data_IF_387871465753
#
_entry.id   IF_387871465753
#
_cell.length_a   1.000
_cell.length_b   1.000
_cell.length_c   1.000
_cell.angle_alpha   90.00
_cell.angle_beta   90.00
_cell.angle_gamma   90.00
#
_symmetry.space_group_name_H-M   'P 1'
#
loop_
_entity.id
_entity.type
_entity.pdbx_description
1 polymer ?
#
# COMPACT_ATOMS: atom_id res chain seq x y z
N UNK A 1 -4.78 33.88 -1.16
CA UNK A 1 -4.07 32.92 0.32
C UNK A 1 -2.77 31.89 -0.47
N UNK A 2 -2.11 31.60 0.09
CA UNK A 2 -0.74 30.65 0.03
C UNK A 2 -1.72 29.38 -1.00
N UNK A 3 -1.19 29.03 -1.88
CA UNK A 3 -1.72 27.44 -2.41
C UNK A 3 -1.24 26.58 -1.24
N UNK A 4 -2.01 25.37 -0.74
CA UNK A 4 -1.51 24.44 0.18
C UNK A 4 -1.50 23.25 -0.20
N UNK A 5 -0.86 21.92 -0.34
CA UNK A 5 -1.23 20.84 -0.72
C UNK A 5 -0.37 19.77 0.39
N UNK A 6 -1.18 18.86 0.45
CA UNK A 6 -0.68 17.96 1.72
C UNK A 6 0.78 17.26 0.95
N UNK A 7 1.26 16.59 1.72
CA UNK A 7 3.01 16.02 1.44
C UNK A 7 2.74 15.04 0.65
N UNK A 8 1.79 14.54 1.36
CA UNK A 8 0.86 12.54 -0.17
C UNK A 8 1.11 13.63 -1.39
N UNK A 9 0.08 14.10 -1.74
CA UNK A 9 -0.47 15.17 -3.03
C UNK A 9 1.39 15.73 -3.61
N UNK A 10 1.96 16.50 -2.93
CA UNK A 10 3.41 16.64 -3.78
C UNK A 10 3.97 15.38 -4.06
N UNK A 11 4.22 14.52 -2.80
CA UNK A 11 5.09 12.92 -3.01
C UNK A 11 4.61 12.11 -4.30
N UNK A 12 3.53 12.37 -5.02
CA UNK A 12 3.09 11.53 -6.13
C UNK A 12 3.38 12.58 -7.21
N UNK A 13 2.74 13.97 -7.13
CA UNK A 13 3.78 14.73 -8.25
C UNK A 13 5.09 14.83 -8.67
N UNK A 14 5.79 14.58 -7.41
CA UNK A 14 7.40 14.88 -7.42
C UNK A 14 7.90 13.42 -8.74
N UNK A 15 7.32 12.27 -7.79
CA UNK A 15 7.17 11.04 -8.61
C UNK A 15 7.43 11.08 -10.05
N UNK A 16 5.97 11.58 -10.43
CA UNK A 16 5.35 11.92 -11.79
C UNK A 16 6.56 12.73 -12.66
N UNK A 17 6.60 13.61 -11.82
CA UNK A 17 7.49 15.31 -12.73
C UNK A 17 9.17 14.12 -12.70
N UNK A 18 9.47 13.83 -11.52
CA UNK A 18 10.94 12.80 -11.91
C UNK A 18 10.73 12.18 -12.91
N UNK A 19 9.85 11.10 -13.57
CA UNK A 19 9.74 10.24 -14.83
C UNK A 19 9.27 11.11 -15.97
N UNK A 20 9.05 12.34 -15.77
CA UNK A 20 8.59 13.24 -17.46
C UNK A 20 10.25 13.67 -17.52
N UNK A 21 10.98 14.50 -16.26
CA UNK A 21 12.33 14.48 -16.48
C UNK A 21 13.06 13.38 -16.63
N UNK A 22 13.28 12.45 -16.62
CA UNK A 22 14.11 11.75 -16.75
C UNK A 22 14.00 11.00 -17.81
N UNK A 23 12.79 11.01 -18.34
CA UNK A 23 12.51 9.98 -19.56
C UNK A 23 12.88 8.78 -19.21
N UNK A 24 12.98 7.76 -18.08
CA UNK A 24 13.29 6.79 -17.84
C UNK A 24 12.98 6.38 -16.21
N UNK A 25 12.95 5.13 -16.26
CA UNK A 25 12.52 4.24 -14.74
C UNK A 25 13.84 3.06 -14.24
N UNK A 26 14.64 3.30 -13.47
CA UNK A 26 15.29 2.16 -12.56
C UNK A 26 14.94 1.11 -11.84
N UNK A 27 14.57 -0.20 -12.48
CA UNK A 27 14.53 -1.10 -11.61
C UNK A 27 14.80 -0.63 -10.23
N UNK A 28 14.31 -1.57 -9.11
CA UNK A 28 14.44 -1.44 -7.53
C UNK A 28 15.05 -2.83 -7.64
N UNK A 29 15.82 -3.12 -6.37
CA UNK A 29 16.68 -4.05 -5.96
C UNK A 29 15.46 -4.76 -4.66
N UNK A 30 15.35 -5.85 -3.85
CA UNK A 30 14.59 -6.10 -2.32
C UNK A 30 15.52 -5.07 -1.27
N UNK A 31 16.55 -4.93 -1.46
CA UNK A 31 16.64 -3.69 -0.50
C UNK A 31 16.30 -1.97 -0.65
N UNK A 32 15.86 -2.07 -2.00
CA UNK A 32 15.41 -0.74 -2.17
C UNK A 32 16.75 0.31 -2.49
N UNK A 33 17.49 -0.24 -3.92
CA UNK A 33 18.65 0.20 -4.57
C UNK A 33 18.33 -0.21 -5.72
N UNK A 34 18.93 1.15 -6.76
CA UNK A 34 18.99 0.56 -7.79
C UNK A 34 19.56 -0.49 -8.56
N UNK A 35 18.84 -1.35 -9.30
CA UNK A 35 19.32 -2.85 -9.59
C UNK A 35 20.10 -2.08 -11.14
N UNK A 36 21.58 -2.71 -11.21
CA UNK A 36 22.67 -2.09 -11.84
C UNK A 36 21.63 -2.65 -13.35
N UNK A 37 22.21 -2.04 -14.77
CA UNK A 37 21.97 -2.07 -16.02
C UNK A 37 20.19 -2.78 -16.23
N UNK A 38 19.26 -2.52 -14.80
CA UNK A 38 17.88 -2.81 -15.32
C UNK A 38 17.18 -0.99 -15.67
N UNK A 39 17.26 -0.63 -16.66
CA UNK A 39 16.69 0.74 -16.76
C UNK A 39 15.76 0.42 -17.95
N UNK A 40 14.45 1.08 -17.57
CA UNK A 40 13.29 1.38 -18.40
C UNK A 40 13.11 2.56 -19.19
N UNK A 41 13.46 2.80 -20.58
CA UNK A 41 12.88 4.26 -21.13
C UNK A 41 11.12 3.78 -20.77
N UNK A 42 10.52 5.16 -20.82
CA UNK A 42 9.35 5.35 -20.58
C UNK A 42 9.42 6.68 -22.04
N UNK A 43 7.89 6.35 -22.84
CA UNK A 43 7.57 6.72 -24.04
C UNK A 43 6.24 7.33 -23.93
N UNK A 44 5.66 7.20 -23.03
CA UNK A 44 4.30 8.11 -22.61
C UNK A 44 4.05 7.72 -21.19
N UNK A 45 3.05 8.36 -20.21
CA UNK A 45 2.74 8.52 -19.15
C UNK A 45 0.86 8.84 -19.41
N UNK A 46 0.12 7.90 -19.22
CA UNK A 46 -1.53 8.42 -19.13
C UNK A 46 -1.82 8.88 -17.38
N UNK A 47 -1.85 9.91 -17.32
CA UNK A 47 -3.01 10.34 -16.01
C UNK A 47 -4.17 10.46 -15.86
N UNK A 48 -4.97 10.34 -15.13
CA UNK A 48 -6.55 11.05 -14.92
C UNK A 48 -6.50 11.81 -13.92
N UNK A 49 -7.83 12.71 -14.65
CA UNK A 49 -8.14 13.98 -13.78
C UNK A 49 -9.42 14.10 -13.52
N UNK A 50 -9.67 14.58 -12.57
CA UNK A 50 -11.68 14.98 -12.72
C UNK A 50 -12.11 15.21 -13.91
N UNK A 51 -11.13 16.24 -14.48
CA UNK A 51 -11.94 16.95 -16.16
C UNK A 51 -11.51 16.07 -17.06
N UNK A 52 -11.00 14.89 -17.19
CA UNK A 52 -10.68 13.92 -18.32
C UNK A 52 -9.20 13.25 -18.48
N UNK A 53 -9.03 12.83 -18.98
CA UNK A 53 -7.53 11.90 -19.16
C UNK A 53 -5.90 13.10 -19.83
N UNK A 54 -4.85 12.50 -19.42
CA UNK A 54 -3.67 13.20 -20.38
C UNK A 54 -3.10 12.31 -20.31
N UNK A 55 -2.34 12.56 -21.61
CA UNK A 55 -1.20 11.53 -22.05
C UNK A 55 -0.27 12.61 -22.36
N UNK A 56 1.03 12.34 -21.69
CA UNK A 56 2.45 13.05 -21.84
C UNK A 56 3.35 12.06 -22.87
N UNK A 57 3.72 12.41 -23.67
CA UNK A 57 4.47 11.60 -24.80
C UNK A 57 5.60 12.50 -24.11
N UNK A 58 7.13 11.17 -24.32
CA UNK A 58 7.94 11.85 -23.61
C UNK A 58 9.10 11.56 -24.98
N UNK A 59 8.99 13.06 -25.74
CA UNK A 59 10.26 13.33 -26.63
C UNK A 59 11.45 13.66 -26.44
N UNK A 60 12.79 13.93 -27.07
CA UNK A 60 14.41 14.30 -26.95
C UNK A 60 14.23 15.31 -26.19
N UNK A 61 13.71 16.30 -25.52
CA UNK A 61 13.98 17.23 -25.14
C UNK A 61 12.40 17.85 -24.28
N UNK A 62 11.56 17.29 -24.61
CA UNK A 62 10.43 17.81 -24.58
C UNK A 62 9.43 16.83 -23.87
N UNK A 63 8.09 17.13 -23.30
CA UNK A 63 7.28 16.57 -22.73
C UNK A 63 5.46 17.34 -24.09
N UNK A 64 5.32 16.44 -25.04
CA UNK A 64 3.92 16.95 -25.06
C UNK A 64 3.23 16.60 -24.79
N UNK A 65 2.21 17.21 -24.16
CA UNK A 65 0.86 16.79 -23.91
C UNK A 65 -0.22 16.56 -24.55
N UNK A 66 -1.12 16.08 -24.26
CA UNK A 66 -2.75 15.74 -25.36
C UNK A 66 -3.58 15.44 -24.41
N UNK A 67 -4.48 16.03 -24.51
CA UNK A 67 -5.98 16.34 -23.80
C UNK A 67 -7.04 15.23 -23.94
N UNK A 68 -7.74 14.26 -23.22
CA UNK A 68 -8.36 13.24 -24.03
C UNK A 68 -9.17 12.60 -22.54
N UNK A 69 -9.98 11.80 -22.79
CA UNK A 69 -11.07 11.44 -22.46
C UNK A 69 -10.73 9.70 -21.93
N UNK A 70 -11.40 8.94 -21.05
CA UNK A 70 -11.53 7.37 -21.54
C UNK A 70 -12.75 7.52 -21.53
N UNK A 71 -13.10 6.46 -22.94
CA UNK A 71 -14.07 6.13 -23.40
C UNK A 71 -14.63 4.88 -22.20
N UNK A 72 -15.75 4.99 -21.85
CA UNK A 72 -16.32 4.30 -20.78
C UNK A 72 -16.80 3.00 -21.41
N UNK A 73 -17.02 2.79 -22.91
CA UNK A 73 -17.88 1.80 -23.64
C UNK A 73 -16.20 0.74 -23.98
N UNK A 74 -15.38 1.13 -24.57
CA UNK A 74 -13.95 0.81 -25.07
C UNK A 74 -12.60 0.33 -24.62
N UNK A 75 -12.87 1.95 -23.15
CA UNK A 75 -11.69 1.69 -22.41
C UNK A 75 -10.77 2.58 -23.20
N UNK A 76 -10.94 3.21 -24.49
CA UNK A 76 -9.84 3.76 -24.94
C UNK A 76 -9.73 5.32 -25.17
N UNK A 77 -8.56 5.82 -24.92
CA UNK A 77 -8.15 7.04 -24.83
C UNK A 77 -8.74 7.94 -26.37
N UNK A 78 -9.62 9.03 -26.05
CA UNK A 78 -10.01 9.64 -27.14
C UNK A 78 -9.94 11.11 -26.86
N UNK A 79 -9.00 11.58 -27.90
CA UNK A 79 -7.84 12.91 -27.55
C UNK A 79 -9.48 14.05 -27.97
N UNK A 80 -9.54 15.31 -27.45
CA UNK A 80 -10.15 15.90 -27.49
C UNK A 80 -9.51 17.25 -28.61
N UNK A 81 -10.68 17.45 -29.65
CA UNK A 81 -10.22 18.29 -30.62
C UNK A 81 -10.55 19.62 -30.83
N UNK A 82 -11.22 19.95 -29.70
CA UNK A 82 -10.75 21.72 -29.13
C UNK A 82 -10.07 22.17 -28.17
N UNK A 83 -9.15 21.65 -27.62
CA UNK A 83 -7.91 21.34 -26.79
C UNK A 83 -6.92 21.16 -27.80
N UNK A 84 -5.94 22.23 -27.97
CA UNK A 84 -4.67 22.06 -28.59
C UNK A 84 -3.79 21.56 -27.39
N UNK A 85 -2.44 20.63 -28.48
CA UNK A 85 -1.65 19.96 -27.70
C UNK A 85 -0.57 21.13 -27.26
N UNK A 86 0.24 20.84 -26.04
CA UNK A 86 1.44 21.38 -25.57
C UNK A 86 2.22 20.75 -25.42
N UNK A 87 3.35 21.23 -25.47
CA UNK A 87 4.65 21.02 -25.26
C UNK A 87 5.13 21.77 -24.70
N UNK A 88 5.98 21.30 -23.69
CA UNK A 88 7.24 21.54 -23.00
C UNK A 88 8.51 21.05 -22.19
N UNK A 89 9.79 22.00 -22.12
CA UNK A 89 10.68 21.40 -21.93
C UNK A 89 11.06 20.50 -20.78
N UNK A 90 11.57 19.37 -21.03
CA UNK A 90 11.88 18.31 -20.04
C UNK A 90 12.36 18.73 -18.35
N UNK A 91 13.24 20.11 -18.54
CA UNK A 91 14.00 21.02 -17.49
C UNK A 91 12.81 21.78 -16.76
N UNK A 92 11.65 21.90 -17.19
CA UNK A 92 10.67 22.20 -16.69
C UNK A 92 10.03 21.57 -15.58
N UNK A 93 9.87 20.43 -15.96
CA UNK A 93 9.24 19.07 -15.04
C UNK A 93 10.57 18.87 -14.14
N UNK A 94 11.76 18.88 -13.98
CA UNK A 94 12.83 19.13 -13.39
C UNK A 94 13.03 19.74 -12.65
N UNK A 95 12.83 21.04 -12.94
CA UNK A 95 12.54 22.52 -12.30
C UNK A 95 11.52 22.33 -10.92
N UNK A 96 10.65 22.09 -11.02
CA UNK A 96 9.32 21.55 -10.83
C UNK A 96 9.58 20.40 -9.76
N UNK A 97 9.99 19.24 -10.19
CA UNK A 97 10.00 18.52 -9.05
C UNK A 97 11.70 18.82 -7.81
N UNK A 98 12.29 19.64 -8.35
CA UNK A 98 13.53 19.95 -7.47
C UNK A 98 12.77 20.90 -6.54
N UNK A 99 11.71 22.04 -6.44
CA UNK A 99 10.64 22.85 -6.20
C UNK A 99 10.06 21.84 -4.77
N UNK A 100 9.56 20.58 -5.71
CA UNK A 100 8.55 19.81 -4.70
C UNK A 100 9.92 19.58 -3.96
N UNK A 101 10.36 18.74 -4.08
CA UNK A 101 11.64 18.13 -3.17
C UNK A 101 11.88 18.68 -2.15
N UNK A 102 12.37 20.00 -2.13
CA UNK A 102 12.93 20.93 -1.38
C UNK A 102 11.36 21.49 -0.57
N UNK A 103 10.14 21.36 -0.71
CA UNK A 103 9.49 21.86 -0.12
C UNK A 103 9.25 20.37 0.67
N UNK A 104 9.63 19.27 0.68
CA UNK A 104 8.93 18.00 0.86
C UNK A 104 9.79 18.19 2.25
N UNK A 105 11.12 18.49 1.90
CA UNK A 105 12.18 18.10 3.01
C UNK A 105 12.60 19.42 4.23
N UNK A 106 12.23 20.14 3.58
CA UNK A 106 12.29 21.77 4.60
C UNK A 106 11.20 21.88 5.08
N UNK A 107 9.51 21.64 4.74
CA UNK A 107 8.55 21.86 6.01
C UNK A 107 8.13 20.80 6.76
N UNK A 108 7.71 20.90 7.48
CA UNK A 108 7.10 19.82 8.64
C UNK A 108 5.98 20.47 8.38
N UNK A 109 5.03 19.52 8.81
CA UNK A 109 3.66 18.83 8.86
C UNK A 109 2.91 18.30 8.04
N UNK A 110 1.30 17.85 7.89
CA UNK A 110 1.02 16.97 6.61
C UNK A 110 0.59 18.31 5.72
N UNK A 111 0.37 19.18 6.19
CA UNK A 111 0.16 20.15 4.97
C UNK A 111 1.04 21.18 4.71
N UNK A 112 1.57 21.60 3.78
CA UNK A 112 2.59 22.47 3.18
C UNK A 112 2.33 23.21 2.28
N UNK A 113 2.73 24.87 2.40
CA UNK A 113 2.94 25.48 1.16
C UNK A 113 3.50 25.37 0.32
N UNK A 114 3.01 25.81 -0.96
CA UNK A 114 3.52 25.64 -2.29
C UNK A 114 4.25 26.80 -2.83
N UNK A 115 5.17 27.14 -3.47
CA UNK A 115 5.47 28.93 -4.06
C UNK A 115 4.91 28.55 -5.39
N UNK A 116 4.67 30.38 -5.52
CA UNK A 116 4.36 30.46 -6.67
C UNK A 116 4.38 30.23 -8.07
N UNK A 117 6.06 30.12 -8.23
CA UNK A 117 6.53 29.34 -9.29
C UNK A 117 6.18 28.05 -9.81
N UNK A 118 5.88 27.28 -8.52
CA UNK A 118 5.16 26.01 -8.74
C UNK A 118 3.74 26.08 -8.75
N UNK A 119 3.16 26.76 -8.41
CA UNK A 119 1.21 26.83 -8.82
C UNK A 119 1.38 27.24 -9.88
N UNK A 120 2.18 28.59 -10.65
CA UNK A 120 1.98 28.82 -11.76
C UNK A 120 2.45 27.88 -12.78
N UNK A 121 3.20 27.04 -12.59
CA UNK A 121 3.82 25.95 -13.31
C UNK A 121 2.86 25.22 -14.19
N UNK A 122 1.97 24.44 -12.48
CA UNK A 122 0.79 23.86 -12.72
C UNK A 122 -0.30 24.09 -13.56
N UNK A 123 -0.75 25.36 -12.94
CA UNK A 123 -1.68 26.22 -14.28
C UNK A 123 -1.46 26.10 -15.26
N UNK A 124 0.38 26.47 -16.01
CA UNK A 124 0.87 26.38 -17.28
C UNK A 124 0.77 25.34 -17.85
N UNK A 125 0.73 24.07 -17.33
CA UNK A 125 0.64 22.30 -17.34
C UNK A 125 -0.19 21.89 -17.76
N UNK A 126 -1.67 22.29 -16.61
CA UNK A 126 -3.47 22.66 -16.64
C UNK A 126 -2.90 21.05 -16.05
N UNK A 127 -2.50 20.96 -14.78
CA UNK A 127 -2.68 20.13 -13.70
C UNK A 127 -3.40 20.89 -12.81
N UNK A 128 -4.23 20.05 -12.24
CA UNK A 128 -5.18 21.31 -11.30
C UNK A 128 -5.61 19.91 -10.46
N UNK A 129 -5.49 18.36 -10.48
CA UNK A 129 -6.00 17.40 -9.63
C UNK A 129 -3.84 17.08 -9.35
N UNK A 130 -3.98 17.56 -7.93
CA UNK A 130 -2.18 16.72 -7.39
C UNK A 130 -2.55 15.15 -7.13
N UNK A 131 -2.91 14.75 -6.84
CA UNK A 131 -3.54 13.28 -6.81
C UNK A 131 -4.75 12.86 -7.97
N UNK A 132 -4.07 11.33 -8.84
CA UNK A 132 -4.94 10.74 -9.63
C UNK A 132 -6.14 10.40 -9.42
N UNK A 133 -7.55 10.96 -10.30
CA UNK A 133 -8.90 10.28 -10.30
C UNK A 133 -8.85 9.07 -10.46
N UNK A 134 -8.83 7.94 -9.82
CA UNK A 134 -8.64 6.85 -10.83
C UNK A 134 -9.96 6.05 -9.34
N UNK A 135 -10.85 5.08 -10.85
CA UNK A 135 -11.39 4.34 -9.38
C UNK A 135 -10.88 2.49 -9.08
N UNK A 136 -9.91 2.73 -9.83
CA UNK A 136 -9.00 1.48 -9.53
C UNK A 136 -7.88 1.72 -9.02
N UNK A 137 -7.26 2.89 -8.49
CA UNK A 137 -6.51 3.38 -7.66
C UNK A 137 -5.26 3.35 -8.83
N UNK A 138 -5.15 3.47 -9.73
CA UNK A 138 -3.91 3.60 -10.38
C UNK A 138 -3.50 4.79 -10.12
N UNK A 139 -2.56 5.17 -9.85
CA UNK A 139 -2.00 6.61 -9.62
C UNK A 139 -1.48 7.23 -11.45
N UNK A 140 -0.61 6.48 -12.04
CA UNK A 140 -0.71 6.57 -13.46
C UNK A 140 -0.37 5.45 -14.29
N UNK A 141 -0.30 5.87 -15.27
CA UNK A 141 0.20 4.36 -16.42
C UNK A 141 0.55 4.67 -17.17
N UNK A 142 1.85 3.71 -17.46
CA UNK A 142 3.18 4.01 -18.55
C UNK A 142 2.93 3.03 -19.57
N UNK A 143 3.38 3.44 -20.60
CA UNK A 143 3.57 2.85 -21.62
C UNK A 143 5.59 2.93 -21.86
N UNK A 144 6.28 1.80 -21.68
CA UNK A 144 7.59 1.55 -21.86
C UNK A 144 7.67 1.44 -23.70
N UNK A 145 9.13 1.93 -23.93
CA UNK A 145 9.66 1.87 -24.83
C UNK A 145 9.01 2.69 -26.01
N UNK A 146 7.47 2.35 -26.36
CA UNK A 146 6.97 3.03 -27.44
C UNK A 146 5.94 3.24 -27.28
N UNK A 147 5.26 4.30 -27.93
CA UNK A 147 3.94 4.95 -27.27
C UNK A 147 2.86 4.41 -27.33
N UNK A 148 2.92 3.25 -28.30
CA UNK A 148 1.59 2.22 -28.62
C UNK A 148 1.86 0.91 -27.71
N UNK A 149 2.61 0.76 -26.86
CA UNK A 149 2.83 -0.23 -25.99
C UNK A 149 1.86 -0.08 -25.08
N UNK A 150 1.69 -1.63 -24.34
CA UNK A 150 0.58 -1.43 -23.49
C UNK A 150 0.95 -0.90 -22.23
N UNK A 151 -0.31 -0.29 -22.21
CA UNK A 151 -0.38 0.91 -20.67
C UNK A 151 -0.18 0.24 -19.26
N UNK A 152 0.50 0.12 -18.47
CA UNK A 152 0.88 -0.50 -17.01
C UNK A 152 0.81 0.46 -15.88
N UNK A 153 -0.32 0.14 -15.18
CA UNK A 153 -0.53 1.12 -14.21
C UNK A 153 -0.22 0.86 -13.09
N UNK A 154 0.63 1.67 -12.71
CA UNK A 154 1.46 2.28 -11.53
C UNK A 154 0.67 2.51 -10.32
N UNK A 155 0.73 2.05 -8.57
CA UNK A 155 0.29 2.84 -7.51
C UNK A 155 1.85 3.39 -7.33
N UNK A 156 1.86 5.05 -6.79
CA UNK A 156 2.82 5.49 -6.19
C UNK A 156 3.03 5.61 -4.68
N UNK A 157 4.33 5.67 -4.05
CA UNK A 157 4.79 5.76 -2.75
C UNK A 157 5.98 6.46 -2.32
N UNK A 158 5.72 7.84 -1.77
CA UNK A 158 7.23 8.52 -1.64
C UNK A 158 7.30 8.27 -0.34
N UNK A 159 8.44 7.66 0.39
CA UNK A 159 9.04 8.15 1.52
C UNK A 159 9.14 9.55 2.24
N UNK A 160 9.35 10.42 1.18
CA UNK A 160 9.37 12.05 1.77
C UNK A 160 8.00 12.25 2.43
N UNK A 161 6.89 11.38 2.32
CA UNK A 161 5.68 11.75 2.55
C UNK A 161 4.77 10.52 3.26
N UNK A 162 3.74 10.78 4.17
CA UNK A 162 3.56 9.97 4.95
C UNK A 162 2.53 8.99 3.46
N UNK A 163 2.94 7.22 3.79
CA UNK A 163 2.77 6.86 2.60
C UNK A 163 1.16 5.75 2.81
N UNK A 164 0.33 5.79 1.90
CA UNK A 164 -0.79 4.82 2.33
C UNK A 164 -0.40 3.41 2.70
N UNK A 165 -1.05 3.02 3.37
CA UNK A 165 -0.65 1.80 4.11
C UNK A 165 -0.97 0.47 2.11
N UNK A 166 -0.30 -0.36 2.08
CA UNK A 166 -0.72 -1.70 1.07
C UNK A 166 -2.40 -2.39 1.99
N UNK A 167 -2.22 -2.08 3.36
CA UNK A 167 -3.38 -2.96 3.90
C UNK A 167 -4.47 -1.80 4.48
N UNK A 168 -5.58 -1.61 4.42
CA UNK A 168 -5.94 -0.63 5.68
C UNK A 168 -7.87 -1.33 5.02
N UNK A 169 -7.95 -2.58 5.80
CA UNK A 169 -9.61 -2.40 5.34
C UNK A 169 -10.43 -2.02 6.70
N UNK A 170 -9.74 -1.25 7.64
CA UNK A 170 -10.65 -0.86 8.76
C UNK A 170 -11.95 -2.67 9.00
N UNK A 171 -12.90 -2.14 9.12
CA UNK A 171 -13.58 -3.65 10.01
C UNK A 171 -13.73 -4.93 9.29
N UNK A 172 -13.53 -5.07 8.11
CA UNK A 172 -13.57 -5.86 6.92
C UNK A 172 -12.00 -6.44 7.35
N UNK A 173 -11.02 -6.15 7.85
CA UNK A 173 -9.67 -6.76 8.10
C UNK A 173 -9.37 -7.29 9.23
N UNK A 174 -10.41 -7.56 10.30
CA UNK A 174 -10.49 -8.03 11.39
C UNK A 174 -10.64 -9.47 11.36
N UNK A 175 -9.48 -10.18 12.17
CA UNK A 175 -9.56 -11.61 12.49
C UNK A 175 -10.36 -11.76 13.92
N UNK A 176 -10.88 -13.10 13.84
CA UNK A 176 -11.84 -13.22 15.07
C UNK A 176 -10.54 -14.16 15.76
N UNK A 177 -10.84 -13.81 17.13
CA UNK A 177 -10.27 -15.30 18.03
C UNK A 177 -11.45 -15.45 18.79
N UNK A 178 -11.77 -16.99 19.34
CA UNK A 178 -12.48 -17.27 20.44
C UNK A 178 -11.88 -17.34 21.74
N UNK A 179 -12.87 -16.62 22.63
CA UNK A 179 -12.47 -16.86 24.05
C UNK A 179 -12.71 -18.19 24.54
N UNK A 180 -12.01 -19.46 24.82
CA UNK A 180 -12.08 -20.41 25.21
C UNK A 180 -11.74 -20.45 26.71
N UNK A 181 -11.75 -21.75 27.47
CA UNK A 181 -11.04 -22.31 28.74
C UNK A 181 -11.98 -21.78 29.64
N UNK A 182 -11.63 -21.07 30.73
CA UNK A 182 -12.39 -20.36 31.62
C UNK A 182 -13.94 -19.61 30.97
N UNK A 183 -14.83 -20.12 30.97
CA UNK A 183 -16.18 -19.84 30.43
C UNK A 183 -16.44 -17.95 31.61
N UNK A 184 -16.63 -16.92 30.56
CA UNK A 184 -16.35 -15.66 30.76
C UNK A 184 -18.07 -15.32 31.43
N UNK A 185 -18.61 -14.79 32.76
CA UNK A 185 -19.29 -13.75 32.89
C UNK A 185 -19.55 -12.46 32.27
N UNK A 186 -20.57 -11.72 31.96
CA UNK A 186 -20.97 -10.67 31.46
C UNK A 186 -20.25 -9.49 32.49
N UNK A 187 -20.18 -9.83 33.61
CA UNK A 187 -19.28 -8.82 34.71
C UNK A 187 -17.36 -8.86 34.62
N UNK A 188 -17.26 -9.95 33.61
CA UNK A 188 -15.60 -10.23 33.61
C UNK A 188 -15.78 -9.82 32.50
N UNK A 189 -16.69 -9.43 31.20
CA UNK A 189 -15.67 -9.49 29.90
C UNK A 189 -16.06 -7.74 30.35
N UNK A 190 -17.19 -7.15 30.74
CA UNK A 190 -17.32 -5.57 31.17
C UNK A 190 -15.92 -5.41 31.50
N UNK A 191 -15.47 -5.78 32.59
CA UNK A 191 -14.15 -5.30 33.53
C UNK A 191 -12.88 -5.32 32.58
N UNK A 192 -12.70 -6.40 31.49
CA UNK A 192 -11.95 -6.39 30.43
C UNK A 192 -11.79 -5.93 29.13
N UNK A 193 -13.15 -5.24 28.44
CA UNK A 193 -13.34 -4.10 27.94
C UNK A 193 -13.27 -2.31 28.62
N UNK A 194 -13.50 -2.67 30.06
CA UNK A 194 -13.42 -1.21 30.72
C UNK A 194 -11.90 -0.87 30.37
N UNK A 195 -10.96 -1.90 30.45
CA UNK A 195 -9.46 -1.18 30.73
C UNK A 195 -9.26 -0.04 30.16
N UNK A 196 -8.14 0.87 30.80
CA UNK A 196 -7.82 2.73 30.25
C UNK A 196 -7.17 2.23 28.85
N UNK A 197 -7.87 3.46 28.14
CA UNK A 197 -7.05 3.96 27.11
C UNK A 197 -5.42 3.72 27.13
N UNK A 198 -4.72 3.51 26.68
CA UNK A 198 -3.52 2.91 26.50
C UNK A 198 -2.77 2.79 25.14
N UNK A 199 -1.70 2.99 24.61
CA UNK A 199 -0.83 2.49 23.41
C UNK A 199 -1.03 0.46 24.11
N UNK A 200 -0.83 0.54 24.70
CA UNK A 200 -0.96 -0.84 24.75
C UNK A 200 -2.05 -1.88 25.45
N UNK A 201 -2.83 -1.14 25.37
CA UNK A 201 -4.64 -1.67 25.31
C UNK A 201 -4.93 -3.05 25.16
N UNK A 202 -4.60 -3.07 23.93
CA UNK A 202 -5.11 -4.98 23.32
C UNK A 202 -4.45 -5.72 24.00
N UNK A 203 -2.73 -5.47 23.94
CA UNK A 203 -1.97 -6.37 24.71
C UNK A 203 -2.60 -6.73 26.09
N UNK A 204 -2.87 -5.60 26.94
CA UNK A 204 -3.05 -5.42 28.30
C UNK A 204 -4.53 -6.39 28.34
N UNK A 205 -5.77 -5.97 27.56
CA UNK A 205 -6.56 -6.70 27.38
C UNK A 205 -6.15 -8.28 27.10
N UNK A 206 -5.76 -8.86 26.52
CA UNK A 206 -5.11 -10.19 25.96
C UNK A 206 -4.59 -11.09 27.31
N UNK A 207 -3.44 -10.21 27.87
CA UNK A 207 -2.87 -10.81 28.89
C UNK A 207 -3.93 -10.73 30.00
N UNK A 208 -4.67 -10.13 30.42
CA UNK A 208 -5.94 -10.06 31.53
C UNK A 208 -7.01 -11.03 31.28
N UNK A 209 -6.79 -11.35 29.73
CA UNK A 209 -7.62 -12.66 29.26
C UNK A 209 -7.37 -13.88 29.44
N UNK A 210 -6.07 -14.13 30.00
CA UNK A 210 -5.21 -15.25 30.20
C UNK A 210 -4.94 -15.38 31.71
N UNK A 211 -4.96 -14.16 32.55
CA UNK A 211 -5.18 -14.28 33.81
C UNK A 211 -6.28 -14.65 34.34
N UNK A 212 -7.12 -14.15 33.58
CA UNK A 212 -8.60 -14.85 34.49
C UNK A 212 -9.16 -15.96 33.84
N UNK A 213 -7.92 -17.14 32.88
CA UNK A 213 -7.69 -18.73 32.84
C UNK A 213 -8.72 -18.56 31.54
N UNK A 214 -8.98 -17.64 30.31
CA UNK A 214 -9.39 -17.51 29.16
C UNK A 214 -8.59 -17.57 28.21
N UNK A 215 -8.73 -18.55 27.19
CA UNK A 215 -7.86 -18.80 26.31
C UNK A 215 -8.17 -17.96 24.70
N UNK A 216 -7.57 -17.44 24.01
CA UNK A 216 -7.93 -16.65 22.84
C UNK A 216 -7.15 -17.75 21.72
N UNK A 217 -8.46 -18.25 21.25
CA UNK A 217 -7.63 -19.23 19.48
C UNK A 217 -8.31 -18.62 18.56
N UNK A 218 -7.50 -18.79 17.19
CA UNK A 218 -7.86 -18.54 16.17
C UNK A 218 -8.99 -19.19 15.96
N UNK A 219 -10.41 -18.62 15.08
CA UNK A 219 -11.19 -19.12 14.75
C UNK A 219 -12.27 -18.82 13.47
N UNK A 220 -12.00 -17.34 13.43
CA UNK A 220 -11.95 -17.19 11.57
C UNK A 220 -11.74 -15.34 11.26
N UNK A 221 -12.12 -15.23 10.06
CA UNK A 221 -11.92 -13.64 9.56
C UNK A 221 -13.79 -13.09 9.63
N UNK A 222 -13.44 -12.06 10.29
CA UNK A 222 -14.99 -11.13 10.55
C UNK A 222 -15.76 -10.72 8.96
N UNK A 223 -14.97 -10.48 8.06
CA UNK A 223 -15.06 -10.94 6.64
C UNK A 223 -15.19 -11.56 5.92
N UNK A 224 -16.23 -12.56 4.98
CA UNK A 224 -16.39 -13.39 4.11
C UNK A 224 -15.75 -13.09 3.06
N UNK A 225 -15.37 -12.09 2.53
CA UNK A 225 -14.74 -11.77 1.18
C UNK A 225 -13.39 -11.86 1.89
N UNK A 226 -12.50 -11.16 2.78
CA UNK A 226 -11.32 -10.66 3.24
C UNK A 226 -11.24 -12.86 3.41
N UNK A 227 -11.69 -13.01 4.13
CA UNK A 227 -11.46 -14.24 4.32
C UNK A 227 -11.21 -15.61 2.96
N UNK A 228 -12.02 -15.38 2.17
CA UNK A 228 -11.98 -15.87 1.14
C UNK A 228 -10.51 -15.62 -0.16
N UNK A 229 -10.35 -14.09 0.21
CA UNK A 229 -8.67 -13.65 -0.19
C UNK A 229 -7.89 -14.12 0.27
N UNK A 230 -7.52 -14.60 1.76
CA UNK A 230 -6.83 -14.60 2.42
C UNK A 230 -6.49 -16.62 1.66
N UNK A 231 -7.30 -17.44 1.73
CA UNK A 231 -7.55 -18.88 1.66
C UNK A 231 -7.10 -18.62 -0.12
N UNK A 232 -7.18 -17.99 -0.35
CA UNK A 232 -6.88 -17.64 -2.38
C UNK A 232 -5.33 -18.09 -1.86
N UNK A 233 -4.60 -17.12 -1.15
CA UNK A 233 -3.19 -17.42 -0.45
C UNK A 233 -2.84 -18.73 -0.26
N UNK A 234 -3.69 -19.45 1.03
CA UNK A 234 -3.31 -20.55 1.60
C UNK A 234 -4.34 -20.99 2.69
N UNK A 235 -4.59 -22.47 2.51
CA UNK A 235 -5.73 -22.34 3.44
C UNK A 235 -5.94 -22.06 4.89
N UNK A 236 -4.56 -22.10 5.55
CA UNK A 236 -4.05 -21.57 6.39
C UNK A 236 -3.32 -20.60 7.02
N UNK A 237 -3.21 -19.75 5.88
CA UNK A 237 -3.14 -18.39 5.45
C UNK A 237 -3.25 -17.23 6.87
N UNK A 238 -4.69 -17.78 7.00
CA UNK A 238 -5.30 -16.55 7.89
C UNK A 238 -5.20 -16.90 9.53
N UNK A 239 -5.12 -18.23 10.14
CA UNK A 239 -4.53 -18.55 11.03
C UNK A 239 -2.77 -18.22 11.39
N UNK A 240 -2.12 -18.17 10.54
CA UNK A 240 -0.70 -17.37 10.33
C UNK A 240 -0.65 -16.05 10.66
N UNK A 241 -1.57 -15.39 9.62
CA UNK A 241 -1.84 -14.18 9.87
C UNK A 241 -1.78 -13.50 11.53
N UNK A 242 -3.36 -14.40 12.06
CA UNK A 242 -3.55 -14.13 13.19
C UNK A 242 -2.32 -14.16 14.57
N UNK A 243 -1.90 -15.39 14.01
CA UNK A 243 -0.48 -15.14 15.17
C UNK A 243 0.43 -13.91 14.74
N UNK A 244 0.94 -13.62 13.67
CA UNK A 244 1.87 -12.52 13.36
C UNK A 244 1.07 -11.67 13.88
N UNK A 245 -0.27 -10.77 13.89
CA UNK A 245 -1.02 -10.16 14.66
C UNK A 245 -0.99 -10.00 15.95
N UNK A 246 -1.03 -11.49 16.64
CA UNK A 246 -0.81 -11.47 17.73
C UNK A 246 -0.16 -11.20 18.64
N UNK A 247 1.34 -11.65 17.84
CA UNK A 247 3.06 -11.39 18.22
C UNK A 247 3.12 -9.86 17.99
N UNK A 248 3.12 -8.89 17.20
CA UNK A 248 2.61 -7.57 16.88
C UNK A 248 1.99 -6.86 18.76
N UNK A 249 0.88 -7.72 18.89
CA UNK A 249 0.55 -6.47 19.86
C UNK A 249 1.08 -7.35 21.36
N UNK A 250 1.50 -8.75 21.85
CA UNK A 250 2.47 -8.87 22.99
C UNK A 250 3.88 -8.81 22.65
N UNK A 251 4.68 -8.32 21.66
CA UNK A 251 5.69 -8.51 21.84
C UNK A 251 6.30 -7.36 21.07
N UNK A 252 5.85 -6.53 20.32
CA UNK A 252 6.17 -5.51 19.97
C UNK A 252 6.68 -5.57 18.08
N UNK A 253 6.76 -6.73 17.80
CA UNK A 253 7.49 -6.70 16.73
C UNK A 253 6.52 -6.45 15.78
N UNK A 254 6.99 -5.74 15.00
CA UNK A 254 5.86 -5.45 13.48
C UNK A 254 6.58 -5.46 12.44
N UNK A 255 7.94 -5.38 12.13
CA UNK A 255 8.77 -6.03 10.75
C UNK A 255 8.23 -7.39 10.28
N UNK A 256 7.68 -7.24 9.38
CA UNK A 256 7.08 -8.91 8.48
C UNK A 256 8.27 -10.04 8.42
N UNK A 257 8.92 -9.16 7.77
CA UNK A 257 10.56 -10.27 7.92
C UNK A 257 10.63 -10.86 9.51
N UNK A 258 10.87 -10.31 10.52
CA UNK A 258 11.37 -10.62 12.03
C UNK A 258 9.79 -11.18 12.64
N UNK A 259 8.61 -11.04 12.30
CA UNK A 259 7.51 -11.78 12.31
C UNK A 259 7.57 -12.99 11.56
N UNK A 260 8.17 -13.23 10.60
CA UNK A 260 7.82 -14.34 10.09
C UNK A 260 9.27 -15.39 10.85
N UNK A 261 10.25 -14.81 10.73
CA UNK A 261 11.38 -15.89 11.69
C UNK A 261 10.74 -16.48 13.12
N UNK A 262 9.83 -15.42 13.66
CA UNK A 262 9.07 -15.97 14.95
C UNK A 262 8.27 -16.91 14.67
N UNK A 263 7.65 -16.97 13.71
CA UNK A 263 6.09 -17.63 13.17
C UNK A 263 7.39 -19.15 12.66
N UNK A 264 8.29 -19.10 12.43
CA UNK A 264 8.92 -20.20 11.89
C UNK A 264 9.63 -21.40 13.13
N UNK A 265 10.10 -20.31 14.50
CA UNK A 265 10.11 -21.05 15.83
C UNK A 265 9.05 -21.67 16.38
N UNK A 266 7.62 -21.02 16.32
CA UNK A 266 6.85 -20.97 16.94
C UNK A 266 5.65 -21.99 16.56
N UNK A 267 6.13 -22.17 15.15
CA UNK A 267 5.43 -23.07 13.94
C UNK A 267 3.85 -23.15 14.28
N UNK A 268 3.21 -22.40 14.17
CA UNK A 268 1.18 -22.42 14.85
C UNK A 268 0.60 -23.17 13.78
N UNK A 269 0.72 -23.05 12.93
CA UNK A 269 0.23 -24.21 11.91
C UNK A 269 0.97 -25.83 11.85
N UNK A 270 1.88 -26.23 12.55
CA UNK A 270 2.64 -27.00 12.87
C UNK A 270 2.53 -28.16 11.52
N UNK A 271 3.76 -27.38 10.48
CA UNK A 271 3.94 -27.19 9.59
C UNK A 271 5.28 -28.56 9.47
N UNK A 272 5.73 -29.47 8.30
CA UNK A 272 6.48 -29.90 8.55
C UNK A 272 8.42 -29.13 8.47
N UNK A 273 9.12 -29.65 9.45
CA UNK A 273 10.09 -29.17 9.23
C UNK A 273 10.79 -28.71 7.66
N UNK A 274 11.05 -30.03 7.02
CA UNK A 274 11.25 -30.05 5.84
C UNK A 274 10.34 -28.94 4.50
N UNK A 275 9.27 -28.66 4.80
CA UNK A 275 8.88 -27.47 4.27
C UNK A 275 8.59 -26.35 4.87
N UNK A 276 9.41 -26.06 5.94
CA UNK A 276 10.18 -24.44 6.93
C UNK A 276 11.09 -24.04 5.71
N UNK A 277 12.03 -25.59 6.60
CA UNK A 277 13.40 -25.40 6.20
C UNK A 277 14.30 -25.13 4.92
N UNK A 278 13.58 -26.12 3.78
CA UNK A 278 13.80 -26.36 2.54
C UNK A 278 12.86 -25.69 1.79
N UNK A 279 11.54 -25.78 1.73
CA UNK A 279 10.66 -24.88 0.85
C UNK A 279 10.10 -23.44 1.38
N UNK A 280 11.28 -22.54 2.67
CA UNK A 280 10.59 -21.58 3.07
C UNK A 280 9.01 -21.36 3.17
N UNK A 281 8.38 -22.01 3.98
CA UNK A 281 6.99 -22.14 3.67
C UNK A 281 6.44 -20.63 3.95
N UNK A 282 6.41 -20.12 5.06
CA UNK A 282 5.77 -19.15 5.85
C UNK A 282 6.33 -18.00 5.11
N UNK A 283 7.79 -18.20 4.72
CA UNK A 283 8.21 -16.79 4.28
C UNK A 283 7.87 -16.81 2.60
N UNK A 284 7.65 -18.05 2.13
CA UNK A 284 6.94 -17.92 0.80
C UNK A 284 5.48 -17.28 0.48
N UNK A 285 4.36 -18.08 1.46
CA UNK A 285 2.92 -17.28 1.65
C UNK A 285 2.74 -16.32 1.76
N UNK A 286 3.87 -15.52 2.93
CA UNK A 286 3.78 -14.02 3.54
C UNK A 286 3.98 -13.44 2.31
N UNK A 287 4.97 -13.94 1.18
CA UNK A 287 5.40 -13.19 0.17
C UNK A 287 4.36 -13.13 -0.67
N UNK A 288 3.45 -14.16 -1.11
CA UNK A 288 2.69 -14.17 -2.24
C UNK A 288 1.54 -13.08 -1.44
N UNK A 289 0.95 -13.48 0.01
CA UNK A 289 0.19 -12.07 0.00
C UNK A 289 0.42 -10.07 0.39
N UNK A 290 1.64 -10.58 0.39
CA UNK A 290 2.09 -9.04 -0.09
C UNK A 290 2.12 -8.86 -0.93
N UNK A 291 2.57 -9.47 -2.01
CA UNK A 291 2.59 -9.19 -3.92
C UNK A 291 1.22 -9.20 -4.13
N UNK A 292 0.25 -10.27 -3.73
CA UNK A 292 -1.39 -9.56 -3.70
C UNK A 292 -2.06 -8.64 -3.67
N UNK A 293 -1.20 -7.96 -2.21
CA UNK A 293 -2.32 -6.48 -1.58
C UNK A 293 -1.20 -5.55 -3.04
N UNK A 294 -0.07 -5.45 -2.97
CA UNK A 294 0.65 -4.40 -3.89
C UNK A 294 -0.09 -4.13 -5.55
N UNK A 295 -0.46 -5.42 -5.94
CA UNK A 295 -1.22 -5.84 -7.23
C UNK A 295 -2.86 -5.77 -7.28
N UNK A 296 -2.87 -4.83 -6.02
CA UNK A 296 -4.60 -4.70 -6.30
C UNK A 296 -5.59 -5.13 -5.07
N UNK A 297 -5.36 -6.77 -4.48
CA UNK A 297 -6.16 -6.92 -3.78
C UNK A 297 -6.57 -6.24 -1.98
N UNK A 298 -8.16 -6.45 -1.96
CA UNK A 298 -8.72 -5.47 -0.97
C UNK A 298 -9.69 -6.29 -0.63
N UNK A 299 -9.38 -6.32 0.93
CA UNK A 299 -10.76 -6.74 1.97
C UNK A 299 -11.92 -7.22 1.75
N UNK A 300 -13.01 -5.55 1.31
CA UNK A 300 -14.04 -5.52 0.77
C UNK A 300 -14.28 -6.23 -0.39
N UNK A 301 -12.96 -6.06 -1.58
CA UNK A 301 -13.41 -6.87 -3.31
C UNK A 301 -12.74 -8.26 -2.92
N UNK A 302 -13.71 -8.65 -3.77
CA UNK A 302 -13.17 -10.03 -4.71
C UNK A 302 -12.22 -10.41 -5.16
N UNK A 303 -10.86 -10.80 -4.82
CA UNK A 303 -9.59 -10.93 -5.98
C UNK A 303 -9.99 -12.34 -6.23
N UNK A 304 -8.90 -12.32 -7.34
CA UNK A 304 -9.32 -13.47 -8.42
C UNK A 304 -7.79 -13.51 -8.84
N UNK A 305 -6.42 -12.53 -8.51
CA UNK A 305 -5.25 -12.80 -8.93
C UNK A 305 -5.04 -12.45 -10.40
N UNK A 306 -6.59 -11.71 -11.31
CA UNK A 306 -5.99 -10.99 -12.77
C UNK A 306 -6.98 -9.98 -12.95
N UNK A 307 -7.58 -9.39 -12.36
CA UNK A 307 -8.19 -8.21 -12.72
C UNK A 307 -7.98 -7.08 -11.90
N UNK A 308 -6.69 -6.94 -11.17
CA UNK A 308 -6.14 -5.63 -11.33
C UNK A 308 -5.69 -4.69 -12.54
N UNK A 309 -5.90 -3.43 -12.81
CA UNK A 309 -5.12 -2.23 -13.26
C UNK A 309 -3.93 -2.24 -12.44
N UNK A 310 -3.29 -2.42 -11.57
CA UNK A 310 -2.48 -1.86 -10.69
C UNK A 310 -1.34 -3.15 -11.10
N UNK A 311 -0.41 -3.22 -11.90
CA UNK A 311 0.90 -4.28 -12.32
C UNK A 311 2.12 -3.70 -11.47
N UNK A 312 2.44 -2.85 -10.98
CA UNK A 312 3.87 -2.43 -10.18
C UNK A 312 3.49 -1.06 -9.37
N UNK A 313 4.23 -1.17 -8.59
CA UNK A 313 4.61 0.24 -7.66
C UNK A 313 5.77 0.88 -8.02
N UNK A 314 5.93 2.48 -7.76
CA UNK A 314 6.69 3.53 -7.98
C UNK A 314 7.04 3.73 -6.65
N UNK A 315 8.40 3.45 -6.42
CA UNK A 315 9.15 3.86 -4.88
C UNK A 315 9.99 4.82 -5.07
N UNK A 316 9.51 6.30 -4.60
CA UNK A 316 10.50 7.57 -4.33
C UNK A 316 10.90 6.68 -2.99
N UNK A 317 12.23 6.79 -2.86
CA UNK A 317 13.65 7.09 -1.18
C UNK A 317 13.48 8.08 -1.28
N UNK A 318 14.14 8.50 0.09
CA UNK A 318 14.10 9.43 1.46
C UNK A 318 14.92 10.29 0.04
N UNK A 319 16.29 10.19 -0.56
CA UNK A 319 16.69 11.25 -1.55
C UNK A 319 16.26 11.50 -2.84
N UNK A 320 15.67 11.25 -3.10
CA UNK A 320 14.17 11.70 -4.08
C UNK A 320 14.66 10.28 -5.35
N UNK A 321 15.18 9.40 -5.34
CA UNK A 321 15.09 8.45 -6.75
C UNK A 321 14.09 7.50 -6.65
N UNK A 322 13.22 7.57 -7.76
CA UNK A 322 11.90 6.75 -8.08
C UNK A 322 12.53 4.95 -8.47
N UNK A 323 12.07 4.35 -7.84
CA UNK A 323 12.23 3.09 -8.22
C UNK A 323 11.18 2.58 -8.83
N UNK A 324 11.58 1.63 -9.36
CA UNK A 324 10.16 0.79 -10.15
C UNK A 324 10.30 -0.80 -9.84
N UNK A 325 9.32 -1.34 -9.11
CA UNK A 325 8.87 -2.43 -8.93
C UNK A 325 7.39 -3.13 -9.70
N UNK A 326 7.97 -4.18 -11.05
CA UNK A 326 6.59 -4.73 -11.52
C UNK A 326 6.38 -6.13 -12.15
N UNK A 327 5.31 -6.58 -11.76
CA UNK A 327 4.50 -7.81 -11.85
C UNK A 327 5.78 -8.74 -12.65
N UNK A 328 6.42 -8.25 -13.54
CA UNK A 328 7.42 -9.35 -14.80
C UNK A 328 8.72 -9.57 -13.77
N UNK A 329 8.73 -9.09 -12.48
CA UNK A 329 10.07 -9.43 -11.81
C UNK A 329 9.20 -10.05 -10.45
N UNK A 330 8.56 -10.48 -10.36
CA UNK A 330 7.56 -10.59 -9.11
C UNK A 330 8.39 -10.84 -8.23
N UNK A 331 9.49 -12.10 -8.17
CA UNK A 331 10.27 -12.19 -7.20
C UNK A 331 11.28 -11.45 -6.52
N UNK A 332 11.32 -10.03 -7.41
CA UNK A 332 12.31 -8.83 -6.48
C UNK A 332 11.47 -8.28 -6.33
N UNK A 333 10.12 -7.76 -6.18
CA UNK A 333 8.89 -7.46 -6.05
C UNK A 333 8.77 -8.13 -4.58
N UNK A 334 8.31 -9.07 -4.92
CA UNK A 334 7.81 -9.89 -3.45
C UNK A 334 9.08 -9.37 -1.97
N UNK A 335 10.20 -9.86 -2.68
CA UNK A 335 11.38 -9.48 -1.62
C UNK A 335 11.17 -8.44 -1.30
N UNK A 336 11.39 -7.55 -2.02
CA UNK A 336 11.05 -6.09 -1.75
C UNK A 336 10.17 -5.77 -0.76
N UNK A 337 8.97 -5.99 -0.88
CA UNK A 337 7.67 -6.02 -0.08
C UNK A 337 8.37 -6.87 1.04
N UNK A 338 8.48 -8.19 1.30
CA UNK A 338 8.75 -8.51 2.53
C UNK A 338 10.07 -8.14 3.46
N UNK A 339 10.96 -7.46 2.69
CA UNK A 339 12.06 -6.35 3.57
C UNK A 339 11.70 -5.43 3.94
N UNK A 340 10.36 -4.69 3.28
CA UNK A 340 9.69 -3.10 3.51
C UNK A 340 8.70 -2.61 3.99
N UNK A 341 8.12 -4.58 4.57
CA UNK A 341 6.78 -3.88 5.14
C UNK A 341 6.69 -4.27 6.65
N UNK A 342 5.47 -3.80 7.93
CA UNK A 342 5.08 -3.60 8.81
C UNK A 342 3.23 -3.70 8.92
N UNK A 343 3.29 -4.61 10.06
CA UNK A 343 2.09 -4.59 10.55
C UNK A 343 2.48 -3.29 11.17
N UNK A 344 1.08 -2.45 11.45
CA UNK A 344 0.43 -1.24 11.63
C UNK A 344 -0.50 -1.66 12.80
N UNK A 345 -0.90 -0.84 14.08
CA UNK A 345 -2.29 -0.82 15.06
C UNK A 345 -3.07 0.54 14.19
N UNK A 346 -4.36 -0.17 13.80
CA UNK A 346 -5.70 0.40 13.51
C UNK A 346 -6.33 1.26 14.71
N UNK A 347 -7.10 2.20 14.29
CA UNK A 347 -7.91 3.14 15.33
C UNK A 347 -9.00 2.34 16.07
N UNK A 348 -8.90 1.75 17.27
CA UNK A 348 -9.73 0.69 17.72
C UNK A 348 -11.26 0.47 17.68
N UNK A 349 -11.89 1.96 17.99
CA UNK A 349 -12.95 2.41 17.91
C UNK A 349 -13.67 2.19 16.75
N UNK A 350 -12.69 2.91 15.63
CA UNK A 350 -13.83 2.75 14.35
C UNK A 350 -13.43 1.58 13.10
N UNK A 351 -12.04 0.60 13.80
CA UNK A 351 -11.97 -0.85 12.73
C UNK A 351 -12.71 -2.08 13.92
N UNK A 352 -13.31 -1.49 15.23
CA UNK A 352 -13.81 -2.51 16.05
C UNK A 352 -13.29 -4.03 16.26
N UNK A 353 -12.03 -3.44 16.49
CA UNK A 353 -11.11 -4.85 17.23
C UNK A 353 -10.81 -4.40 19.11
N UNK A 354 -9.90 -5.24 19.37
CA UNK A 354 -9.60 -5.30 20.65
C UNK A 354 -10.42 -5.17 21.85
N UNK A 355 -11.52 -5.50 21.50
CA UNK A 355 -12.78 -6.16 22.98
C UNK A 355 -12.88 -7.17 22.19
N UNK A 356 -13.91 -7.48 23.34
CA UNK A 356 -14.34 -9.15 23.58
C UNK A 356 -16.19 -8.63 23.35
N UNK A 357 -16.79 -9.16 22.44
CA UNK A 357 -17.66 -9.43 21.84
C UNK A 357 -18.42 -10.51 22.00
N UNK A 358 -19.85 -10.53 22.07
CA UNK A 358 -20.68 -11.76 21.92
C UNK A 358 -21.69 -11.84 20.68
N UNK A 359 -21.28 -13.08 20.13
CA UNK A 359 -21.79 -13.16 19.13
C UNK A 359 -22.45 -15.17 19.39
N UNK A 360 -23.81 -15.20 18.99
CA UNK A 360 -24.51 -16.24 19.21
C UNK A 360 -23.58 -17.44 20.33
N UNK A 361 -23.80 -16.66 21.38
CA UNK A 361 -23.42 -17.13 22.94
C UNK A 361 -22.35 -17.57 23.11
N UNK A 362 -21.18 -17.41 22.03
CA UNK A 362 -19.64 -17.40 22.13
C UNK A 362 -18.86 -15.63 22.68
N UNK A 363 -18.36 -15.72 22.75
CA UNK A 363 -17.40 -14.04 22.87
C UNK A 363 -15.93 -14.81 21.97
N UNK A 364 -15.61 -13.89 21.41
CA UNK A 364 -14.86 -13.29 20.33
C UNK A 364 -13.81 -12.29 20.63
N UNK A 365 -12.87 -11.80 20.63
CA UNK A 365 -12.14 -10.89 20.44
C UNK A 365 -11.48 -10.55 19.32
N UNK A 366 -11.45 -9.47 18.69
CA UNK A 366 -10.76 -9.43 17.24
C UNK A 366 -9.76 -8.74 17.43
N UNK A 367 -8.79 -9.09 16.61
CA UNK A 367 -7.63 -8.34 16.20
C UNK A 367 -7.48 -7.56 14.18
N UNK A 368 -7.09 -6.44 14.42
CA UNK A 368 -7.32 -5.62 13.24
C UNK A 368 -6.19 -6.12 12.57
N UNK A 369 -5.79 -6.44 11.17
CA UNK A 369 -5.09 -6.65 10.18
C UNK A 369 -4.63 -5.25 9.20
N UNK A 370 -3.61 -4.09 9.37
CA UNK A 370 -2.89 -3.29 8.80
C UNK A 370 -1.64 -3.55 8.57
N UNK A 371 -1.30 -3.00 7.09
CA UNK A 371 0.08 -3.12 6.45
C UNK A 371 0.43 -2.19 5.85
N UNK A 372 1.26 -1.44 6.59
CA UNK A 372 2.21 -0.59 5.58
C UNK A 372 3.61 -0.60 5.96
N UNK A 373 4.10 0.28 4.73
CA UNK A 373 5.19 0.68 3.96
C UNK A 373 6.68 1.02 5.01
N UNK A 374 7.47 0.30 5.71
CA UNK A 374 8.99 0.99 6.57
C UNK A 374 9.20 2.61 6.15
N UNK A 375 9.17 3.59 6.91
CA UNK A 375 10.15 4.40 6.62
C UNK A 375 11.59 4.32 6.91
N UNK A 376 12.37 4.44 6.02
CA UNK A 376 13.52 4.55 6.08
C UNK A 376 14.13 5.89 6.84
#
# INVERSE_FOLDING_TARGET
MAFTATKRELGELYTFFRLLADGQVNMGTASAQIKENDLRPIAMIQRIEHDGARRYYIEQNDVRIVFGEIEKRTNLFVAKTDVEETSFPREDFDAAASMILSSLKSQSGEEIEVCDELEGFLDTVRIFDLEAKTEDRTDISIAFWHPEAPLTGFSIRCRLSPMNPLLDGGRTANLKLEQSGVKFAVPTVNKVNALPESPNEVMERMLMIERLGGVLKYNDVADKVFRCNLLMIDLHFPRMLSEMVRLMHLDGITRINELVEHIKEINPLKIKDELINKHGYYEHKMKQFLLALALGMRPAKIYNGTDSAIEGMLMTNGDGVVLCYHKSDSQTFADFLFQNTRLEKGPLEKDKYGFLERENGTYYFKLNVKIGLVKR
#
